data_IF_784667295737
#
_entry.id   IF_784667295737
#
_cell.length_a   1.000
_cell.length_b   1.000
_cell.length_c   1.000
_cell.angle_alpha   90.00
_cell.angle_beta   90.00
_cell.angle_gamma   90.00
#
_symmetry.space_group_name_H-M   'P 1'
#
loop_
_entity.id
_entity.type
_entity.pdbx_description
1 polymer ?
#
# COMPACT_ATOMS: atom_id res chain seq x y z
N UNK A 1 10.71 11.17 17.26
CA UNK A 1 10.74 9.68 17.74
C UNK A 1 11.45 9.56 16.10
N UNK A 2 12.46 9.03 15.94
CA UNK A 2 12.87 8.98 14.21
C UNK A 2 12.83 7.67 14.51
N UNK A 3 12.43 7.04 13.64
CA UNK A 3 12.28 5.60 13.44
C UNK A 3 13.71 5.48 12.41
N UNK A 4 14.73 4.40 13.10
CA UNK A 4 15.77 4.27 12.36
C UNK A 4 15.65 3.71 11.31
N UNK A 5 16.75 4.09 9.95
CA UNK A 5 17.32 4.23 9.01
C UNK A 5 17.80 2.55 8.99
N UNK A 6 16.93 1.36 9.10
CA UNK A 6 17.71 -0.23 8.80
C UNK A 6 18.72 -0.27 7.65
N UNK A 7 19.77 -1.35 8.40
CA UNK A 7 20.91 -1.60 7.20
C UNK A 7 20.61 -1.99 6.10
N UNK A 8 21.26 -1.15 4.93
CA UNK A 8 21.09 -1.10 3.46
C UNK A 8 22.27 -2.51 3.57
N UNK A 9 22.20 -3.93 3.87
CA UNK A 9 22.82 -4.84 3.44
C UNK A 9 22.94 -4.78 2.11
N UNK A 10 23.67 -5.23 1.51
CA UNK A 10 24.34 -5.82 -0.18
C UNK A 10 24.13 -6.97 0.26
N UNK A 11 23.41 -7.76 -0.27
CA UNK A 11 24.03 -9.25 -1.08
C UNK A 11 24.52 -10.51 -0.08
N UNK A 12 23.77 -11.26 0.75
CA UNK A 12 24.04 -12.38 1.14
C UNK A 12 23.11 -13.58 0.08
N UNK A 13 24.19 -14.19 -0.72
CA UNK A 13 23.15 -15.33 -1.97
C UNK A 13 23.07 -16.52 -0.79
N UNK A 14 21.60 -16.87 -0.48
CA UNK A 14 21.76 -18.32 0.44
C UNK A 14 20.28 -18.60 -0.92
N UNK A 15 20.81 -19.72 -1.54
CA UNK A 15 19.65 -20.92 -2.45
C UNK A 15 18.74 -21.53 -1.74
N UNK A 16 17.75 -21.32 -1.29
CA UNK A 16 16.61 -22.14 -0.69
C UNK A 16 15.43 -22.74 -1.66
N UNK A 17 15.83 -22.74 -2.77
CA UNK A 17 14.74 -24.02 -3.23
C UNK A 17 13.86 -24.73 -2.15
N UNK A 18 12.68 -24.77 -1.88
CA UNK A 18 11.80 -25.42 -1.91
C UNK A 18 10.35 -25.00 -2.04
N UNK A 19 9.16 -25.57 -2.57
CA UNK A 19 8.05 -26.07 -3.38
C UNK A 19 6.92 -24.76 -2.37
N UNK A 20 6.17 -25.01 -3.91
CA UNK A 20 4.89 -24.10 -4.45
C UNK A 20 3.58 -24.70 -3.00
N UNK A 21 3.41 -23.68 -2.59
CA UNK A 21 2.45 -23.58 -1.02
C UNK A 21 0.99 -23.59 -1.84
N UNK A 22 0.57 -24.72 -2.37
CA UNK A 22 -1.00 -24.78 -2.72
C UNK A 22 -2.07 -24.20 -1.96
N UNK A 23 -2.97 -23.47 -2.27
CA UNK A 23 -4.09 -22.61 -1.53
C UNK A 23 -5.01 -23.73 -1.07
N UNK A 24 -4.74 -23.95 0.30
CA UNK A 24 -5.66 -25.11 1.29
C UNK A 24 -7.06 -23.47 1.29
N UNK A 25 -8.33 -24.63 0.59
CA UNK A 25 -9.57 -24.19 -0.06
C UNK A 25 -10.07 -24.11 1.81
N UNK A 26 -10.03 -23.58 3.03
CA UNK A 26 -10.76 -24.19 4.21
C UNK A 26 -11.12 -23.05 4.57
N UNK A 27 -11.11 -21.49 4.19
CA UNK A 27 -11.71 -19.96 4.71
C UNK A 27 -12.85 -19.77 4.30
N UNK A 28 -13.92 -20.25 3.24
CA UNK A 28 -15.02 -20.26 3.33
C UNK A 28 -16.14 -20.38 4.16
N UNK A 29 -16.44 -20.11 5.34
CA UNK A 29 -17.35 -20.02 6.02
C UNK A 29 -17.00 -19.65 7.81
N UNK A 30 -17.84 -18.45 7.84
CA UNK A 30 -17.81 -18.06 9.14
C UNK A 30 -17.37 -16.47 9.18
N UNK A 31 -18.46 -15.38 8.89
CA UNK A 31 -18.38 -14.12 9.44
C UNK A 31 -20.12 -13.93 9.28
N UNK A 32 -20.73 -14.07 10.63
CA UNK A 32 -22.03 -13.80 10.76
C UNK A 32 -21.99 -11.71 11.28
N UNK A 33 -22.66 -11.20 10.14
CA UNK A 33 -22.83 -9.73 10.10
C UNK A 33 -23.00 -9.09 11.79
N UNK A 34 -22.26 -8.63 13.14
CA UNK A 34 -21.90 -8.15 13.51
C UNK A 34 -21.68 -6.82 13.38
N UNK A 35 -22.70 -5.64 13.61
CA UNK A 35 -22.57 -4.20 13.17
C UNK A 35 -21.89 -3.79 14.28
N UNK A 36 -20.47 -3.68 13.90
CA UNK A 36 -19.97 -2.93 14.38
C UNK A 36 -18.50 -2.27 13.60
N UNK A 37 -18.52 -0.76 12.99
CA UNK A 37 -17.33 0.11 13.17
C UNK A 37 -17.21 0.64 11.25
N UNK A 38 -17.28 1.21 10.75
CA UNK A 38 -17.61 1.70 9.37
C UNK A 38 -15.77 2.04 9.04
N UNK A 39 -14.76 1.18 9.42
CA UNK A 39 -13.51 1.19 8.99
C UNK A 39 -13.28 0.13 8.16
N UNK A 40 -13.66 0.27 6.61
CA UNK A 40 -13.63 -0.36 5.94
C UNK A 40 -11.90 -0.25 5.99
N UNK A 41 -11.30 -1.39 6.50
CA UNK A 41 -10.41 -2.01 6.14
C UNK A 41 -10.03 -2.30 4.69
N UNK A 42 -8.68 -1.72 4.42
CA UNK A 42 -7.94 -2.11 3.11
C UNK A 42 -7.24 -2.46 3.01
N UNK A 43 -6.70 -3.54 2.38
CA UNK A 43 -5.54 -4.55 2.37
C UNK A 43 -4.66 -3.80 0.93
N UNK A 44 -3.34 -2.89 1.34
CA UNK A 44 -2.34 -2.57 0.36
C UNK A 44 -1.56 -3.44 0.16
N UNK A 45 -1.00 -3.82 -1.06
CA UNK A 45 -0.03 -4.79 -1.46
C UNK A 45 1.25 -3.71 -2.11
N UNK A 46 2.27 -4.25 -1.83
CA UNK A 46 3.63 -3.33 -2.52
C UNK A 46 3.79 -3.55 -3.73
N UNK A 47 4.09 -2.34 -4.75
CA UNK A 47 4.18 -2.52 -6.43
C UNK A 47 5.30 -3.34 -6.37
N UNK A 48 5.08 -4.28 -7.41
CA UNK A 48 5.92 -5.25 -7.67
C UNK A 48 7.42 -4.80 -8.70
N UNK A 49 6.70 -4.02 -9.81
CA UNK A 49 7.53 -3.49 -10.66
C UNK A 49 8.30 -1.90 -10.77
N UNK A 50 8.56 -1.53 -9.07
CA UNK A 50 8.86 -0.88 -8.61
C UNK A 50 10.45 -0.45 -9.08
N UNK A 51 10.39 0.58 -9.76
CA UNK A 51 12.21 0.46 -10.56
C UNK A 51 13.21 1.81 -9.73
N UNK A 52 12.36 2.46 -9.05
CA UNK A 52 12.96 3.68 -8.44
C UNK A 52 12.67 3.54 -6.78
N UNK A 53 13.78 4.19 -6.06
CA UNK A 53 13.36 3.87 -4.29
C UNK A 53 14.04 4.84 -3.98
N UNK A 54 12.65 6.03 -3.28
CA UNK A 54 12.90 6.49 -1.85
C UNK A 54 11.75 6.69 -1.02
N UNK A 55 10.50 6.72 -2.34
CA UNK A 55 8.89 6.58 -1.68
C UNK A 55 8.51 4.91 -2.32
N UNK A 56 7.85 4.33 -0.82
CA UNK A 56 7.11 3.35 -1.64
C UNK A 56 6.10 2.99 -2.33
N UNK A 57 5.57 2.69 -3.14
CA UNK A 57 4.30 2.31 -3.77
C UNK A 57 3.26 1.19 -3.17
N UNK A 58 1.98 1.09 -2.88
CA UNK A 58 1.27 0.08 -2.66
C UNK A 58 0.38 0.52 -3.71
N UNK A 59 -0.35 -0.91 -3.76
CA UNK A 59 -1.65 -1.19 -4.70
C UNK A 59 -2.72 -1.35 -4.38
N UNK A 60 -3.76 -0.01 -4.22
CA UNK A 60 -4.96 -0.20 -4.27
C UNK A 60 -5.53 -1.78 -4.98
N UNK A 61 -6.13 -1.47 -6.08
CA UNK A 61 -6.54 -2.41 -6.88
C UNK A 61 -5.64 -2.36 -8.60
N UNK A 62 -5.95 -3.04 -9.07
CA UNK A 62 -5.35 -3.15 -10.88
C UNK A 62 -4.87 -2.28 -11.22
N UNK A 63 -6.17 -1.08 -11.40
CA UNK A 63 -5.49 0.00 -12.22
C UNK A 63 -5.30 1.67 -10.94
N UNK A 64 -4.87 0.80 -9.95
CA UNK A 64 -4.82 2.24 -8.72
C UNK A 64 -3.92 2.01 -7.65
N UNK A 65 -2.56 2.74 -7.12
CA UNK A 65 -1.48 2.66 -6.31
C UNK A 65 -1.81 4.20 -5.59
N UNK A 66 -1.22 3.81 -4.52
CA UNK A 66 -1.28 4.72 -3.28
C UNK A 66 0.31 5.29 -2.97
N UNK A 67 0.59 6.79 -3.01
CA UNK A 67 1.62 6.88 -2.46
C UNK A 67 1.77 7.60 -1.69
N UNK A 68 2.55 8.14 -0.42
CA UNK A 68 2.39 8.93 -0.12
C UNK A 68 2.54 10.29 -0.25
N UNK A 69 1.70 11.01 0.59
CA UNK A 69 1.41 12.79 0.17
C UNK A 69 2.63 13.31 -0.25
N UNK A 70 2.59 14.12 -1.24
CA UNK A 70 3.41 14.93 -1.56
C UNK A 70 3.09 16.05 -2.05
N UNK A 71 2.79 17.19 -1.20
CA UNK A 71 1.85 18.61 -1.33
C UNK A 71 2.35 19.65 -2.61
N UNK A 72 3.38 19.40 -3.33
CA UNK A 72 3.98 19.70 -4.18
C UNK A 72 3.24 19.33 -5.94
N UNK A 73 2.82 17.82 -5.37
CA UNK A 73 2.81 17.08 -6.74
C UNK A 73 1.03 17.17 -6.32
N UNK A 74 0.60 17.08 -5.30
CA UNK A 74 -0.80 17.48 -5.18
C UNK A 74 -1.56 18.52 -5.73
N UNK A 75 -0.44 20.17 -5.40
CA UNK A 75 -1.28 20.98 -6.08
C UNK A 75 -0.75 21.09 -7.74
N UNK A 76 0.01 20.27 -7.78
CA UNK A 76 0.30 19.79 -9.25
C UNK A 76 -1.03 19.50 -10.44
N UNK A 77 -1.31 18.28 -9.21
CA UNK A 77 -2.59 17.47 -10.26
C UNK A 77 -4.02 18.78 -9.98
N UNK A 78 -3.79 18.98 -8.97
CA UNK A 78 -5.43 20.25 -8.61
C UNK A 78 -5.31 20.95 -9.45
N UNK A 79 -4.04 21.47 -9.86
CA UNK A 79 -3.88 22.78 -10.96
C UNK A 79 -3.84 21.99 -12.25
N UNK A 80 -3.87 21.15 -12.95
CA UNK A 80 -3.40 21.23 -14.45
C UNK A 80 -4.63 21.89 -15.23
N UNK A 81 -4.12 23.11 -15.73
CA UNK A 81 -4.97 23.53 -16.80
C UNK A 81 -5.30 22.97 -18.18
N UNK A 82 -4.38 22.59 -18.80
CA UNK A 82 -3.91 22.27 -19.70
C UNK A 82 -4.67 20.76 -20.21
N UNK A 83 -5.58 20.82 -20.99
CA UNK A 83 -6.57 19.44 -21.10
C UNK A 83 -5.97 18.19 -22.10
N UNK A 84 -4.85 18.96 -23.03
CA UNK A 84 -3.50 17.87 -23.23
C UNK A 84 -2.51 17.49 -22.40
N UNK A 85 -2.23 18.16 -21.13
CA UNK A 85 -1.59 17.32 -20.20
C UNK A 85 -2.15 16.05 -19.81
N UNK A 86 -3.67 16.21 -19.37
CA UNK A 86 -4.11 15.41 -18.57
C UNK A 86 -4.34 14.01 -18.72
N UNK A 87 -4.21 13.88 -20.51
CA UNK A 87 -3.53 12.46 -21.10
C UNK A 87 -2.29 11.69 -21.00
N UNK A 88 -1.50 12.66 -20.23
CA UNK A 88 -0.24 12.34 -20.87
C UNK A 88 0.38 11.90 -18.83
N UNK A 89 -0.44 12.32 -17.78
CA UNK A 89 -0.48 11.82 -16.21
C UNK A 89 -1.47 10.96 -15.89
N UNK A 90 -0.93 10.32 -15.06
CA UNK A 90 -1.95 9.14 -14.15
C UNK A 90 -3.13 10.59 -13.93
N UNK A 91 -4.36 9.39 -13.32
CA UNK A 91 -5.50 10.05 -12.82
C UNK A 91 -5.12 10.57 -11.29
N UNK A 92 -5.25 10.91 -11.43
CA UNK A 92 -5.58 11.40 -9.48
C UNK A 92 -6.49 11.31 -8.61
N UNK A 93 -7.01 10.34 -7.40
CA UNK A 93 -8.03 10.21 -7.15
C UNK A 93 -7.62 10.80 -5.81
N UNK A 94 -8.54 11.41 -5.02
CA UNK A 94 -8.34 12.10 -3.93
C UNK A 94 -8.65 11.24 -2.06
N UNK A 95 -8.98 9.85 -2.44
CA UNK A 95 -8.90 9.48 -1.45
C UNK A 95 -7.37 9.04 -0.60
N UNK A 96 -7.30 9.40 0.93
CA UNK A 96 -6.63 9.12 1.52
C UNK A 96 -6.51 7.88 2.25
N UNK A 97 -5.74 7.10 2.80
CA UNK A 97 -5.56 5.98 3.88
C UNK A 97 -4.55 6.19 4.92
N UNK A 98 -5.23 5.70 5.76
CA UNK A 98 -4.12 6.41 7.01
C UNK A 98 -3.83 4.73 7.66
N UNK A 99 -2.45 4.55 8.05
CA UNK A 99 -2.54 3.33 8.74
C UNK A 99 -3.49 2.85 9.60
N UNK A 100 -3.96 1.65 9.86
CA UNK A 100 -4.61 1.46 11.41
C UNK A 100 -3.52 0.78 11.83
N UNK A 101 -3.42 1.72 12.76
CA UNK A 101 -2.49 1.51 14.18
C UNK A 101 -2.86 0.10 15.42
N UNK A 102 -2.34 -1.00 15.14
CA UNK A 102 -2.53 -1.81 16.21
C UNK A 102 -2.44 -1.49 17.69
N UNK A 103 -3.65 -1.28 18.00
CA UNK A 103 -3.76 -0.62 19.87
C UNK A 103 -3.55 -2.06 20.04
N UNK A 104 -1.99 -2.89 20.56
CA UNK A 104 -1.56 -4.00 21.54
C UNK A 104 -1.91 -3.36 22.82
N UNK A 105 -3.12 -3.59 23.21
CA UNK A 105 -3.73 -3.62 24.48
C UNK A 105 -3.09 -4.59 25.60
N UNK A 106 -1.92 -4.25 26.05
CA UNK A 106 -1.28 -5.09 26.69
C UNK A 106 -2.43 -4.78 28.05
N UNK A 107 -3.23 -5.82 28.32
CA UNK A 107 -3.47 -5.76 29.91
C UNK A 107 -2.66 -6.47 30.77
N UNK A 108 -2.15 -6.11 31.74
CA UNK A 108 -1.43 -6.31 33.08
C UNK A 108 -2.13 -5.82 34.21
#
# INVERSE_FOLDING_TARGET
MVYLLADWGMGETETRSRKYAEPSRDHLLRIEPSQFDNYNEVDLHPLSNQVGGHTRLMVLNPSTICKPLNIRELEFYQNIQDQDIKIFVPKYKEKSFKNAEHHTESSR
#
